data_IF_191900167428
#
_entry.id   IF_191900167428
#
_cell.length_a   1.000
_cell.length_b   1.000
_cell.length_c   1.000
_cell.angle_alpha   90.00
_cell.angle_beta   90.00
_cell.angle_gamma   90.00
#
_symmetry.space_group_name_H-M   'P 1'
#
loop_
_entity.id
_entity.type
_entity.pdbx_description
1 polymer ?
#
# COMPACT_ATOMS: atom_id res chain seq x y z
N UNK A 1 0.49 -7.96 -20.66
CA UNK A 1 0.67 -8.61 -18.90
C UNK A 1 1.75 -8.51 -18.54
N UNK A 2 2.30 -7.42 -17.65
CA UNK A 2 3.12 -7.35 -16.86
C UNK A 2 3.43 -7.40 -15.36
N UNK A 3 3.61 -8.46 -15.11
CA UNK A 3 3.78 -8.53 -13.11
C UNK A 3 5.38 -7.49 -12.72
N UNK A 4 5.33 -6.27 -12.51
CA UNK A 4 6.16 -6.27 -11.79
C UNK A 4 6.30 -6.36 -9.97
N UNK A 5 7.63 -7.01 -10.13
CA UNK A 5 8.00 -7.27 -8.59
C UNK A 5 7.19 -7.30 -7.25
N UNK A 6 7.67 -7.79 -6.47
CA UNK A 6 7.48 -9.01 -5.50
C UNK A 6 6.42 -8.10 -4.42
N UNK A 7 5.64 -7.46 -4.08
CA UNK A 7 4.94 -6.65 -3.18
C UNK A 7 2.91 -5.99 -3.73
N UNK A 8 3.09 -6.54 -4.93
CA UNK A 8 1.46 -6.42 -5.01
C UNK A 8 1.86 -5.99 -6.74
N UNK A 9 0.51 -6.42 -7.51
CA UNK A 9 0.44 -6.21 -9.07
C UNK A 9 -0.41 -5.17 -9.14
N UNK A 10 -0.30 -3.89 -9.84
CA UNK A 10 -1.72 -3.31 -10.30
C UNK A 10 -1.79 -3.63 -12.36
N UNK A 11 -2.97 -3.96 -11.94
CA UNK A 11 -3.76 -4.62 -13.71
C UNK A 11 -4.42 -2.75 -13.55
N UNK A 12 -4.89 -2.81 -15.26
CA UNK A 12 -5.26 -1.74 -15.48
C UNK A 12 -5.61 -2.33 -16.85
N UNK A 13 -7.31 -2.64 -17.40
CA UNK A 13 -8.29 -2.72 -18.36
C UNK A 13 -8.89 -1.75 -18.94
N UNK A 14 -9.13 -1.55 -20.14
CA UNK A 14 -9.96 -0.16 -20.38
C UNK A 14 -11.40 -0.38 -20.43
N UNK A 15 -12.52 -0.10 -20.61
CA UNK A 15 -14.14 -0.47 -20.53
C UNK A 15 -14.73 0.68 -20.71
N UNK A 16 -14.64 0.86 -22.45
CA UNK A 16 -15.43 2.38 -21.99
C UNK A 16 -14.36 3.49 -22.10
N UNK A 17 -15.60 4.44 -21.74
CA UNK A 17 -14.86 5.44 -20.93
C UNK A 17 -14.52 5.29 -19.63
N UNK A 18 -14.34 4.11 -19.11
CA UNK A 18 -14.12 4.07 -17.55
C UNK A 18 -13.41 2.79 -17.88
N UNK A 19 -12.01 3.19 -17.17
CA UNK A 19 -10.71 2.21 -16.48
C UNK A 19 -10.88 1.36 -15.60
N UNK A 20 -10.82 0.36 -15.61
CA UNK A 20 -11.08 -0.44 -14.63
C UNK A 20 -9.04 -1.04 -14.04
N UNK A 21 -9.19 -0.74 -13.22
CA UNK A 21 -7.94 -0.61 -12.48
C UNK A 21 -7.79 -2.13 -11.22
N UNK A 22 -7.29 -3.04 -11.22
CA UNK A 22 -7.08 -4.12 -10.28
C UNK A 22 -5.96 -4.12 -9.50
N UNK A 23 -5.66 -4.78 -8.27
CA UNK A 23 -4.73 -5.15 -8.07
C UNK A 23 -4.55 -6.15 -6.64
N UNK A 24 -3.54 -6.45 -6.32
CA UNK A 24 -3.02 -7.36 -5.20
C UNK A 24 -1.84 -7.25 -4.31
N UNK A 25 -2.47 -7.31 -3.42
CA UNK A 25 -0.89 -7.29 -2.32
C UNK A 25 -0.86 -8.42 -1.32
N UNK A 26 0.01 -9.37 -1.78
CA UNK A 26 0.04 -10.60 -1.25
C UNK A 26 0.75 -10.72 0.46
N UNK A 27 -0.36 -11.54 1.24
CA UNK A 27 0.25 -11.60 2.78
C UNK A 27 1.41 -12.67 2.98
N UNK A 28 1.91 -12.59 3.99
CA UNK A 28 2.87 -13.06 4.70
C UNK A 28 4.19 -13.56 3.70
N UNK A 29 4.59 -12.17 2.42
CA UNK A 29 5.67 -11.98 2.37
C UNK A 29 6.71 -11.02 2.69
N UNK A 30 7.43 -11.94 3.01
CA UNK A 30 8.69 -10.89 3.98
C UNK A 30 9.55 -9.98 3.04
N UNK A 31 9.06 -8.23 3.32
CA UNK A 31 9.93 -7.56 2.59
C UNK A 31 11.11 -6.99 3.46
N UNK A 32 12.09 -6.66 2.93
CA UNK A 32 12.96 -5.85 3.57
C UNK A 32 13.00 -4.21 2.99
N UNK A 33 12.55 -3.29 4.09
CA UNK A 33 12.08 -2.09 4.45
C UNK A 33 13.68 -1.15 4.68
N UNK A 34 14.37 -1.90 5.22
CA UNK A 34 15.77 -1.17 5.35
C UNK A 34 16.57 -2.14 5.75
N UNK A 35 18.43 -2.05 5.06
CA UNK A 35 19.07 -2.98 5.59
C UNK A 35 18.97 -3.59 7.33
N UNK A 36 18.50 -4.86 6.89
CA UNK A 36 18.37 -5.19 8.25
C UNK A 36 17.22 -5.37 9.09
N UNK A 37 16.00 -4.60 8.38
CA UNK A 37 14.97 -4.49 8.86
C UNK A 37 13.72 -5.27 7.82
N UNK A 38 13.00 -6.48 7.84
CA UNK A 38 12.55 -6.78 7.70
C UNK A 38 10.54 -6.69 7.80
N UNK A 39 9.50 -6.29 6.94
CA UNK A 39 8.07 -6.26 7.50
C UNK A 39 7.70 -7.53 6.96
N UNK A 40 6.40 -8.21 7.69
CA UNK A 40 5.80 -9.09 6.94
C UNK A 40 4.03 -8.71 7.23
N UNK A 41 3.16 -8.74 6.48
CA UNK A 41 2.18 -8.71 6.97
C UNK A 41 1.42 -10.50 6.75
N UNK A 42 0.21 -10.28 8.22
CA UNK A 42 -0.21 -11.58 8.10
C UNK A 42 -1.12 -11.74 7.30
N UNK A 43 -1.62 -12.69 6.83
CA UNK A 43 -3.47 -13.01 6.45
C UNK A 43 -3.70 -12.64 7.47
N UNK A 44 -5.19 -11.95 6.88
CA UNK A 44 -5.92 -11.27 7.56
C UNK A 44 -5.94 -10.10 8.35
N UNK A 45 -5.08 -9.72 8.53
CA UNK A 45 -4.13 -8.30 9.42
C UNK A 45 -5.27 -7.08 8.97
N UNK A 46 -6.12 -6.85 7.60
CA UNK A 46 -6.86 -6.19 7.61
C UNK A 46 -8.24 -6.44 7.52
N UNK A 47 -8.63 -7.43 7.85
CA UNK A 47 -9.96 -7.82 8.34
C UNK A 47 -11.25 -7.17 8.84
N UNK A 48 -10.48 -6.16 9.78
CA UNK A 48 -11.61 -5.76 10.26
C UNK A 48 -12.02 -4.40 9.44
N UNK A 49 -10.81 -3.84 8.76
CA UNK A 49 -11.64 -2.98 7.60
C UNK A 49 -12.33 -3.45 6.85
N UNK A 50 -11.44 -4.27 6.14
CA UNK A 50 -11.94 -4.95 4.62
C UNK A 50 -13.60 -5.51 4.71
N UNK A 51 -14.33 -5.91 5.88
CA UNK A 51 -15.63 -6.32 6.35
C UNK A 51 -16.22 -5.42 6.63
N UNK A 52 -15.77 -4.46 7.39
CA UNK A 52 -16.76 -2.71 7.50
C UNK A 52 -17.13 -2.27 6.61
N UNK A 53 -18.25 -1.39 6.63
CA UNK A 53 -18.74 -0.82 5.90
C UNK A 53 -18.12 0.86 5.52
N UNK A 54 -16.90 1.21 6.39
CA UNK A 54 -16.18 2.63 6.24
C UNK A 54 -15.66 2.82 4.65
N UNK A 55 -15.59 4.03 4.52
CA UNK A 55 -14.85 3.88 3.53
C UNK A 55 -13.26 3.99 3.65
N UNK A 56 -13.02 3.23 2.64
CA UNK A 56 -11.89 3.19 1.47
C UNK A 56 -11.58 3.92 0.30
N UNK A 57 -10.38 4.02 0.14
CA UNK A 57 -9.79 4.79 -0.84
C UNK A 57 -8.59 4.46 -1.81
N UNK A 58 -9.13 4.41 -3.08
CA UNK A 58 -7.90 4.06 -4.10
C UNK A 58 -6.95 5.50 -4.33
N UNK A 59 -6.07 5.65 -4.00
CA UNK A 59 -5.52 6.88 -3.95
C UNK A 59 -4.38 6.93 -5.30
N UNK A 60 -3.54 8.10 -5.68
CA UNK A 60 -2.37 8.50 -6.20
C UNK A 60 -1.27 8.63 -5.32
N UNK A 61 -0.74 7.70 -5.32
CA UNK A 61 0.66 8.24 -4.57
C UNK A 61 -0.05 8.54 -3.11
N UNK A 62 -0.39 7.92 -2.36
CA UNK A 62 -1.06 8.38 -0.58
C UNK A 62 -1.53 9.74 -0.33
N UNK A 63 -1.84 10.21 -1.73
CA UNK A 63 -2.50 11.42 -1.44
C UNK A 63 -3.58 11.59 -1.45
N UNK A 64 -4.38 11.81 -0.49
CA UNK A 64 -6.07 12.38 -0.15
C UNK A 64 -6.68 13.44 -0.92
N UNK A 65 -6.06 14.31 -1.82
CA UNK A 65 -6.54 15.20 -2.70
C UNK A 65 -6.37 14.89 -4.08
N UNK A 66 -5.52 13.27 -4.58
CA UNK A 66 -5.95 12.55 -5.51
C UNK A 66 -6.61 10.94 -5.58
N UNK A 67 -7.84 11.67 -5.15
CA UNK A 67 -8.96 10.18 -4.92
C UNK A 67 -9.04 9.18 -6.24
N UNK A 68 -8.82 8.14 -6.76
CA UNK A 68 -9.07 7.59 -8.01
C UNK A 68 -10.24 7.14 -7.72
N UNK A 69 -10.90 6.07 -6.44
CA UNK A 69 -11.98 5.95 -6.55
C UNK A 69 -12.51 5.63 -4.65
N UNK A 70 -13.39 4.79 -4.83
CA UNK A 70 -13.96 4.91 -3.22
C UNK A 70 -14.31 4.00 -3.22
N UNK A 71 -14.72 3.25 -1.88
CA UNK A 71 -15.86 2.45 -1.36
C UNK A 71 -17.27 2.62 -1.35
N UNK A 72 -17.40 3.99 -0.60
CA UNK A 72 -18.46 4.72 -0.94
C UNK A 72 -19.71 5.54 -1.75
N UNK A 73 -18.54 5.53 -3.05
CA UNK A 73 -18.93 6.19 -4.48
C UNK A 73 -18.99 4.89 -4.94
N UNK A 74 -18.86 3.64 -4.58
CA UNK A 74 -19.32 2.50 -5.46
C UNK A 74 -18.44 2.01 -6.56
N UNK A 75 -17.31 2.94 -6.96
CA UNK A 75 -16.02 2.70 -7.79
C UNK A 75 -14.68 2.13 -7.04
N UNK A 76 -14.88 1.56 -5.94
CA UNK A 76 -14.02 0.84 -5.37
C UNK A 76 -14.21 -0.44 -4.83
N UNK A 77 -14.20 -1.53 -5.00
CA UNK A 77 -13.99 -3.04 -4.28
C UNK A 77 -12.86 -3.08 -3.67
N UNK A 78 -12.77 -3.99 -2.41
CA UNK A 78 -11.53 -4.31 -1.51
C UNK A 78 -12.43 -5.58 -0.61
N UNK A 79 -11.37 -6.32 -0.78
CA UNK A 79 -11.65 -7.78 -0.32
C UNK A 79 -10.54 -8.44 -0.02
N UNK A 80 -10.46 -9.88 0.86
CA UNK A 80 -9.07 -10.17 0.62
C UNK A 80 -9.74 -12.22 0.81
N UNK A 81 -8.14 -12.64 0.12
CA UNK A 81 -8.27 -14.30 0.36
C UNK A 81 -7.16 -14.47 1.24
N UNK A 82 -6.64 -15.85 1.14
CA UNK A 82 -6.09 -16.87 2.18
C UNK A 82 -4.49 -16.22 1.80
N UNK A 83 -4.38 -15.35 0.56
CA UNK A 83 -3.26 -15.26 -0.17
C UNK A 83 -2.67 -13.71 0.11
N UNK A 84 -3.87 -12.84 0.05
CA UNK A 84 -3.70 -11.40 -0.66
C UNK A 84 -4.94 -10.53 -0.13
N UNK A 85 -4.57 -9.49 -0.25
CA UNK A 85 -5.51 -7.99 -0.28
C UNK A 85 -5.80 -8.17 -1.99
N UNK A 86 -6.79 -7.88 -1.97
CA UNK A 86 -7.48 -7.66 -3.62
C UNK A 86 -8.14 -6.41 -3.32
N UNK A 87 -7.91 -5.50 -4.61
CA UNK A 87 -9.07 -4.18 -4.88
C UNK A 87 -9.02 -4.23 -6.24
N UNK A 88 -10.39 -4.19 -6.51
CA UNK A 88 -10.80 -3.33 -8.22
C UNK A 88 -11.37 -2.37 -7.95
N UNK A 89 -10.78 -1.13 -8.64
CA UNK A 89 -11.31 0.11 -9.02
C UNK A 89 -11.95 0.65 -10.33
N UNK A 90 -12.67 1.15 -10.41
CA UNK A 90 -13.14 1.49 -11.58
C UNK A 90 -12.95 3.52 -11.58
N UNK A 91 -11.94 3.73 -12.57
CA UNK A 91 -11.22 5.17 -12.39
C UNK A 91 -12.13 5.94 -13.52
N UNK A 92 -12.65 6.89 -13.70
CA UNK A 92 -13.22 8.12 -14.21
C UNK A 92 -11.73 8.88 -14.90
N UNK A 93 -11.91 8.86 -16.22
CA UNK A 93 -10.95 10.26 -16.66
C UNK A 93 -11.21 11.32 -16.63
N UNK A 94 -12.33 11.91 -15.36
CA UNK A 94 -13.00 13.04 -15.80
C UNK A 94 -11.84 13.96 -14.80
N UNK A 95 -11.07 13.69 -14.06
CA UNK A 95 -10.30 14.37 -13.42
C UNK A 95 -8.77 15.00 -14.15
N UNK A 96 -8.14 15.73 -13.50
CA UNK A 96 -6.40 16.11 -13.80
C UNK A 96 -5.82 14.88 -13.83
N UNK A 97 -6.04 14.63 -12.18
CA UNK A 97 -4.84 13.78 -11.53
C UNK A 97 -5.38 12.03 -12.03
N UNK A 98 -6.47 12.01 -12.11
CA UNK A 98 -7.10 10.00 -13.31
C UNK A 98 -6.42 10.37 -14.53
N UNK A 99 -6.33 11.37 -15.06
CA UNK A 99 -5.66 11.24 -16.64
C UNK A 99 -4.57 11.23 -16.44
N UNK A 100 -3.63 12.09 -15.39
CA UNK A 100 -2.09 11.88 -15.52
C UNK A 100 -1.99 10.28 -14.75
N UNK A 101 -2.87 10.10 -14.04
CA UNK A 101 -2.41 8.17 -13.29
C UNK A 101 -2.26 7.44 -14.43
N UNK A 102 -3.32 7.42 -15.02
CA UNK A 102 -3.79 6.34 -16.22
C UNK A 102 -2.57 6.73 -17.15
N UNK A 103 -2.44 8.09 -17.37
CA UNK A 103 -0.95 8.06 -18.86
C UNK A 103 0.33 7.68 -18.16
N UNK A 104 0.53 7.60 -16.70
CA UNK A 104 1.50 7.29 -16.45
C UNK A 104 1.87 5.85 -16.31
N UNK A 105 0.63 5.61 -15.48
CA UNK A 105 1.05 4.10 -15.69
C UNK A 105 0.98 3.34 -17.05
N UNK A 106 0.33 3.99 -18.02
CA UNK A 106 0.64 3.40 -19.24
C UNK A 106 1.96 3.72 -20.03
N UNK A 107 2.49 4.59 -19.41
CA UNK A 107 4.15 4.92 -19.95
C UNK A 107 4.66 4.24 -18.96
N UNK A 108 4.33 3.57 -17.63
CA UNK A 108 4.60 2.12 -17.23
C UNK A 108 5.74 2.84 -15.95
N UNK A 109 5.35 4.17 -15.33
CA UNK A 109 6.03 5.17 -14.66
C UNK A 109 5.45 4.40 -13.10
N UNK A 110 4.04 4.44 -13.49
CA UNK A 110 3.48 3.62 -11.95
C UNK A 110 2.95 2.66 -12.23
N UNK A 111 3.99 1.47 -11.07
CA UNK A 111 3.68 0.23 -11.52
C UNK A 111 3.14 -0.55 -10.06
N UNK A 112 3.51 -0.44 -9.28
CA UNK A 112 3.05 -0.56 -7.86
C UNK A 112 1.90 0.08 -7.22
N UNK A 113 1.82 -0.78 -6.27
CA UNK A 113 0.79 -1.28 -4.98
C UNK A 113 1.26 -0.98 -3.87
N UNK A 114 0.31 -0.01 -3.13
CA UNK A 114 0.63 0.28 -1.43
C UNK A 114 -0.61 0.38 -0.63
N UNK A 115 -0.58 -0.85 0.27
CA UNK A 115 -1.79 -0.57 1.41
C UNK A 115 -1.20 0.81 2.13
N UNK A 116 -2.00 1.46 3.04
CA UNK A 116 -2.36 3.01 3.88
C UNK A 116 -2.54 2.16 4.99
N UNK A 117 -2.05 2.18 5.99
CA UNK A 117 -2.74 1.38 7.31
C UNK A 117 -2.19 1.58 8.58
N UNK A 118 -3.22 1.92 9.38
CA UNK A 118 -2.59 2.32 11.07
C UNK A 118 -2.65 0.82 11.79
N UNK A 119 -1.39 0.37 12.21
CA UNK A 119 -1.63 -0.67 13.37
C UNK A 119 -1.97 -0.96 14.33
N UNK A 120 -2.67 -1.60 14.38
CA UNK A 120 -3.54 -1.78 16.11
C UNK A 120 -2.73 -1.95 17.33
N UNK A 121 -3.52 -1.67 18.42
CA UNK A 121 -2.89 -1.64 19.62
C UNK A 121 -2.65 -3.20 19.58
N UNK A 122 -0.79 -3.46 20.12
CA UNK A 122 -0.63 -5.00 20.45
C UNK A 122 -0.78 -5.50 19.02
N UNK A 123 -1.22 -5.04 17.61
CA UNK A 123 -1.41 -5.93 16.08
C UNK A 123 -0.37 -6.22 15.52
N UNK A 124 1.40 -5.72 16.54
CA UNK A 124 2.23 -6.27 15.46
C UNK A 124 3.24 -7.13 16.60
N UNK A 125 3.74 -8.20 15.99
CA UNK A 125 4.99 -9.14 16.66
C UNK A 125 6.04 -8.59 16.37
N UNK A 126 7.35 -7.84 16.91
CA UNK A 126 8.63 -7.81 16.63
C UNK A 126 9.75 -8.56 17.49
N UNK A 127 10.68 -9.13 16.47
CA UNK A 127 11.58 -9.91 16.89
C UNK A 127 12.62 -9.69 16.38
N UNK A 128 14.33 -10.10 16.95
CA UNK A 128 15.51 -9.93 16.97
C UNK A 128 16.45 -10.80 16.58
N UNK A 129 17.07 -10.97 15.69
CA UNK A 129 18.11 -11.85 15.61
C UNK A 129 19.42 -11.40 14.83
N UNK A 130 20.29 -10.97 16.27
CA UNK A 130 21.12 -9.63 16.21
C UNK A 130 21.31 -8.28 15.62
N UNK A 131 21.63 -8.19 14.50
CA UNK A 131 21.46 -6.84 13.52
C UNK A 131 20.27 -6.84 12.92
N UNK A 132 19.59 -7.91 12.92
CA UNK A 132 18.37 -8.14 12.02
C UNK A 132 16.87 -8.01 12.67
N UNK A 133 15.98 -7.32 12.40
CA UNK A 133 14.93 -6.88 13.29
C UNK A 133 13.87 -7.52 11.83
N UNK A 134 12.86 -8.33 12.62
CA UNK A 134 11.07 -9.14 11.65
C UNK A 134 10.59 -8.33 12.60
N UNK A 135 9.79 -7.64 11.62
CA UNK A 135 8.44 -7.14 12.48
C UNK A 135 7.03 -7.70 11.30
N UNK A 136 6.14 -8.59 12.58
CA UNK A 136 5.02 -8.78 11.39
C UNK A 136 3.54 -8.47 11.96
N UNK A 137 3.16 -7.71 10.91
CA UNK A 137 1.55 -7.32 11.21
C UNK A 137 0.69 -8.27 10.71
N UNK A 138 -0.05 -8.06 12.47
CA UNK A 138 -1.18 -9.57 12.60
C UNK A 138 -2.63 -8.44 12.65
N UNK A 139 -2.50 -7.57 12.99
CA UNK A 139 -3.86 -6.88 13.13
C UNK A 139 -3.42 -5.38 12.67
N UNK A 140 -3.97 -4.66 11.79
CA UNK A 140 -4.06 -3.51 11.30
C UNK A 140 -6.05 -2.60 10.90
N UNK A 141 -5.70 -1.52 10.89
CA UNK A 141 -6.89 -0.47 9.93
C UNK A 141 -6.20 -0.31 8.56
N UNK A 142 -6.75 -1.22 7.89
CA UNK A 142 -6.40 -0.51 6.64
C UNK A 142 -7.01 0.88 6.11
N UNK A 143 -6.10 2.17 5.75
CA UNK A 143 -6.57 3.73 5.56
C UNK A 143 -6.81 3.57 4.31
N UNK A 144 -6.16 3.49 3.55
CA UNK A 144 -6.04 3.46 1.65
C UNK A 144 -5.70 2.48 1.64
N UNK A 145 -5.67 2.21 -0.22
CA UNK A 145 -4.83 1.61 -1.20
C UNK A 145 -4.32 2.33 -2.43
N UNK A 146 -3.02 2.53 -2.32
CA UNK A 146 -2.05 3.55 -3.23
C UNK A 146 -1.57 2.75 -5.15
N UNK A 147 -1.99 3.53 -5.92
CA UNK A 147 -1.16 3.47 -6.71
C UNK A 147 0.21 4.10 -6.63
N UNK A 148 1.54 3.67 -6.88
CA UNK A 148 2.82 4.18 -6.45
C UNK A 148 3.85 3.62 -7.42
N UNK A 149 4.66 4.25 -7.46
CA UNK A 149 5.76 4.23 -8.21
C UNK A 149 6.61 2.84 -8.63
N UNK A 150 6.89 2.97 -7.21
CA UNK A 150 7.75 1.68 -7.07
C UNK A 150 6.87 1.39 -5.43
N UNK A 151 6.69 -0.07 -5.54
CA UNK A 151 5.72 -0.98 -4.59
C UNK A 151 6.83 -1.34 -3.17
N UNK A 152 7.33 -0.78 -2.98
CA UNK A 152 8.65 -1.21 -2.34
C UNK A 152 9.69 0.21 -2.02
N UNK A 153 9.78 1.24 -1.89
CA UNK A 153 10.36 1.96 -1.12
C UNK A 153 10.81 2.46 0.10
N UNK A 154 11.94 1.62 0.64
CA UNK A 154 11.60 1.13 2.09
C UNK A 154 11.60 2.61 2.98
N UNK A 155 12.31 4.08 2.82
CA UNK A 155 11.87 5.06 3.12
C UNK A 155 10.68 5.66 3.31
N UNK A 156 9.80 6.30 2.39
CA UNK A 156 8.63 6.09 1.99
C UNK A 156 7.44 5.66 2.73
N UNK A 157 7.62 4.01 2.78
CA UNK A 157 6.53 3.04 3.21
C UNK A 157 6.82 3.52 4.79
N UNK A 158 7.99 3.39 5.41
CA UNK A 158 8.06 3.68 6.72
C UNK A 158 7.43 4.56 7.18
N UNK A 159 7.76 6.08 6.67
CA UNK A 159 7.13 6.98 6.90
C UNK A 159 5.63 7.23 6.90
N UNK A 160 5.01 6.86 5.83
CA UNK A 160 3.62 6.21 5.86
C UNK A 160 3.13 5.43 6.41
N UNK A 161 4.13 4.44 7.01
CA UNK A 161 3.23 3.60 8.08
C UNK A 161 3.42 3.70 9.64
N UNK A 162 4.30 4.66 9.80
CA UNK A 162 4.89 5.04 11.17
C UNK A 162 4.41 6.34 11.52
N UNK A 163 3.42 7.19 10.99
CA UNK A 163 3.14 8.36 10.97
C UNK A 163 2.51 8.25 12.79
N UNK A 164 2.00 7.45 13.40
CA UNK A 164 1.95 7.51 15.25
C UNK A 164 2.71 6.38 16.10
N UNK A 165 3.30 5.87 14.71
CA UNK A 165 4.52 4.78 15.76
C UNK A 165 5.33 5.85 16.30
N UNK A 166 5.56 7.33 16.22
CA UNK A 166 6.86 8.00 16.56
C UNK A 166 7.48 7.70 17.91
N UNK A 167 6.80 6.91 18.76
CA UNK A 167 7.79 6.38 19.90
C UNK A 167 8.43 5.41 20.32
N UNK A 168 8.57 4.09 19.29
CA UNK A 168 8.94 3.20 19.69
C UNK A 168 10.50 2.42 18.94
N UNK A 169 11.00 3.10 17.59
CA UNK A 169 12.00 2.95 17.26
C UNK A 169 12.83 3.94 16.84
N UNK A 170 13.64 4.65 17.80
CA UNK A 170 14.81 5.17 17.55
C UNK A 170 15.92 4.30 16.91
N UNK A 171 16.01 3.40 16.08
CA UNK A 171 17.20 3.06 15.32
C UNK A 171 17.59 4.32 14.94
N UNK A 172 19.25 4.86 14.83
CA UNK A 172 19.76 5.34 14.57
C UNK A 172 19.29 5.62 12.47
N UNK A 173 18.61 6.26 11.85
CA UNK A 173 18.84 6.32 10.50
C UNK A 173 20.19 6.96 9.99
N UNK A 174 21.21 5.89 8.98
CA UNK A 174 23.11 6.09 8.51
C UNK A 174 22.55 7.46 8.16
N UNK A 175 23.34 8.48 8.69
CA UNK A 175 23.56 10.04 8.39
C UNK A 175 23.69 9.93 6.50
N UNK A 176 23.51 9.30 6.09
CA UNK A 176 23.80 9.12 4.50
C UNK A 176 22.20 9.25 3.92
N UNK A 177 21.19 9.08 4.71
CA UNK A 177 19.61 9.02 4.40
C UNK A 177 19.22 9.85 4.86
N UNK A 178 19.91 11.69 4.85
CA UNK A 178 19.13 13.12 5.29
C UNK A 178 19.20 13.54 3.76
N UNK A 179 17.75 13.17 3.19
CA UNK A 179 17.62 14.73 1.84
C UNK A 179 18.19 16.20 2.85
N UNK A 180 19.27 16.42 2.02
CA UNK A 180 19.54 17.88 1.81
C UNK A 180 18.29 18.66 1.54
N UNK A 181 17.68 19.29 1.95
CA UNK A 181 16.38 20.14 1.96
C UNK A 181 16.92 21.49 0.97
#
# INVERSE_FOLDING_TARGET
MLWGGSLGGLEVRQEGEAVRVAGRFPYDTRTELAPGYFETIARGAFASRVNSDDDLHFLSGHDFEKPLASRKAGTLEVRQDDGALIFEATVAGNTTWARDFLAAHEAGLIRGLSPGFRVSKGGERVTRDGDVVHRKIVDAALVEVSAVTRGAYPSAQIEARNWEAGQFIRAPVPAAMRWRA
#
